data_IF_786803166274
#
_entry.id   IF_786803166274
#
_cell.length_a   1.000
_cell.length_b   1.000
_cell.length_c   1.000
_cell.angle_alpha   90.00
_cell.angle_beta   90.00
_cell.angle_gamma   90.00
#
_symmetry.space_group_name_H-M   'P 1'
#
loop_
_entity.id
_entity.type
_entity.pdbx_description
1 polymer ?
#
# COMPACT_ATOMS: atom_id res chain seq x y z
N UNK A 1 76.57 -9.01 3.16
CA UNK A 1 75.24 -8.89 3.06
C UNK A 1 74.44 -8.39 2.62
N UNK A 2 73.86 -9.38 1.48
CA UNK A 2 72.37 -9.83 1.43
C UNK A 2 71.19 -9.07 1.39
N UNK A 3 70.44 -9.18 1.03
CA UNK A 3 69.92 -9.82 -0.44
C UNK A 3 68.33 -9.77 -0.58
N UNK A 4 68.29 -9.37 -2.12
CA UNK A 4 67.02 -9.48 -2.67
C UNK A 4 66.01 -9.89 -2.22
N UNK A 5 64.32 -9.78 -1.54
CA UNK A 5 63.36 -10.87 -1.21
C UNK A 5 61.89 -9.79 -1.17
N UNK A 6 61.19 -9.79 -2.74
CA UNK A 6 59.81 -9.99 -2.88
C UNK A 6 59.00 -9.72 -1.82
N UNK A 7 58.12 -9.15 -1.95
CA UNK A 7 56.49 -8.83 -2.30
C UNK A 7 55.79 -10.11 -1.50
N UNK A 8 55.35 -10.26 -0.92
CA UNK A 8 54.50 -11.44 -0.05
C UNK A 8 52.93 -10.74 -0.01
N UNK A 9 51.86 -11.17 -1.42
CA UNK A 9 50.95 -10.99 -1.03
C UNK A 9 50.12 -12.22 -0.15
N UNK A 10 49.92 -12.44 1.21
CA UNK A 10 49.04 -13.12 2.24
C UNK A 10 48.13 -13.04 1.61
N UNK A 11 47.07 -14.03 0.11
CA UNK A 11 45.76 -14.19 0.46
C UNK A 11 45.66 -15.33 1.71
N UNK A 12 44.66 -14.21 2.54
CA UNK A 12 43.91 -15.13 3.39
C UNK A 12 42.25 -14.98 3.30
N UNK A 13 42.30 -16.16 2.74
CA UNK A 13 40.50 -16.61 2.54
C UNK A 13 39.97 -16.61 3.86
N UNK A 14 38.88 -15.27 4.27
CA UNK A 14 38.52 -15.43 5.56
C UNK A 14 36.96 -15.70 5.06
N UNK A 15 36.25 -16.18 4.71
CA UNK A 15 34.66 -16.76 4.74
C UNK A 15 34.92 -16.37 6.55
N UNK A 16 33.89 -15.48 7.32
CA UNK A 16 33.46 -14.53 7.71
C UNK A 16 32.37 -14.74 7.98
N UNK A 17 30.90 -15.67 7.94
CA UNK A 17 30.03 -15.77 7.99
C UNK A 17 29.89 -15.16 10.13
N UNK A 18 29.23 -13.38 10.15
CA UNK A 18 29.04 -13.27 11.18
C UNK A 18 28.87 -11.93 11.40
N UNK A 19 27.82 -11.02 11.22
CA UNK A 19 27.28 -10.39 12.27
C UNK A 19 27.58 -8.84 12.56
N UNK A 20 27.97 -8.06 11.51
CA UNK A 20 28.08 -6.86 12.03
C UNK A 20 26.85 -6.11 11.63
N UNK A 21 26.35 -5.47 12.42
CA UNK A 21 25.70 -4.68 13.16
C UNK A 21 24.23 -4.66 12.86
N UNK A 22 23.18 -4.79 13.56
CA UNK A 22 21.64 -3.91 13.81
C UNK A 22 22.42 -2.51 14.56
N UNK A 23 22.52 -1.56 13.23
CA UNK A 23 23.20 -0.40 13.59
C UNK A 23 21.10 -0.12 13.10
N UNK A 24 20.29 0.13 14.24
CA UNK A 24 19.37 0.50 14.70
C UNK A 24 18.53 1.58 13.54
N UNK A 25 18.02 0.69 12.80
CA UNK A 25 17.20 1.40 11.55
C UNK A 25 16.22 2.88 11.91
N UNK A 26 16.73 4.04 12.09
CA UNK A 26 16.97 5.18 12.38
C UNK A 26 16.19 5.84 11.22
N UNK A 27 15.30 5.07 11.32
CA UNK A 27 14.20 6.23 10.49
C UNK A 27 14.58 7.06 8.90
N UNK A 28 14.80 6.35 8.23
CA UNK A 28 15.99 6.73 7.18
C UNK A 28 14.62 7.70 6.19
N UNK A 29 13.61 8.06 6.85
CA UNK A 29 12.37 8.72 6.49
C UNK A 29 13.05 10.33 6.20
N UNK A 30 14.50 10.54 6.50
CA UNK A 30 14.62 11.78 6.79
C UNK A 30 15.46 12.81 5.23
N UNK A 31 14.98 11.66 4.10
CA UNK A 31 15.10 12.39 2.95
C UNK A 31 13.82 13.03 1.88
N UNK A 32 12.92 12.89 2.99
CA UNK A 32 11.51 14.37 2.31
C UNK A 32 12.21 15.14 2.68
N UNK A 33 13.22 15.69 2.08
CA UNK A 33 13.45 17.20 2.17
C UNK A 33 12.68 17.45 1.05
N UNK A 34 11.16 17.97 1.14
CA UNK A 34 10.54 19.00 0.12
C UNK A 34 11.10 19.61 -0.70
N UNK A 35 11.26 19.07 -1.76
CA UNK A 35 11.89 19.88 -3.16
C UNK A 35 10.55 20.26 -3.72
N UNK A 36 10.74 21.90 -3.79
CA UNK A 36 9.62 22.64 -4.44
C UNK A 36 9.23 22.30 -5.94
N UNK A 37 10.36 21.68 -6.48
CA UNK A 37 10.15 21.32 -7.57
C UNK A 37 9.94 19.62 -7.98
N UNK A 38 9.49 19.17 -7.55
CA UNK A 38 8.69 17.85 -7.18
C UNK A 38 7.28 17.81 -6.96
N UNK A 39 6.24 18.20 -8.63
CA UNK A 39 4.85 18.27 -7.93
C UNK A 39 3.87 16.83 -7.72
N UNK A 40 4.66 15.95 -8.13
CA UNK A 40 4.34 14.38 -7.43
C UNK A 40 4.66 13.86 -5.95
N UNK A 41 5.28 15.24 -5.65
CA UNK A 41 5.68 14.67 -3.80
C UNK A 41 5.15 15.87 -3.10
N UNK A 42 4.11 17.05 -3.95
CA UNK A 42 3.25 17.58 -3.36
C UNK A 42 2.33 16.95 -2.54
N UNK A 43 1.89 16.76 -1.44
CA UNK A 43 0.75 16.58 -1.10
C UNK A 43 -0.36 17.26 -1.31
N UNK A 44 -0.80 16.82 -2.70
CA UNK A 44 -1.92 16.90 -2.75
C UNK A 44 -2.97 16.08 -1.64
N UNK A 45 -4.47 16.72 -1.22
CA UNK A 45 -4.42 16.30 -0.20
C UNK A 45 -5.48 14.80 -0.49
N UNK A 46 -5.62 14.66 -2.30
CA UNK A 46 -5.76 13.39 -2.83
C UNK A 46 -4.73 12.37 -3.12
N UNK A 47 -3.53 12.21 -2.34
CA UNK A 47 -2.07 11.20 -2.44
C UNK A 47 -2.49 10.73 -0.84
N UNK A 48 -3.49 9.80 -1.16
CA UNK A 48 -3.75 8.61 0.11
C UNK A 48 -2.76 7.92 0.39
N UNK A 49 -1.88 7.25 -0.16
CA UNK A 49 -1.25 6.32 0.04
C UNK A 49 0.65 6.56 -0.56
N UNK A 50 1.78 6.44 -0.23
CA UNK A 50 3.17 6.65 -0.93
C UNK A 50 3.80 5.99 -0.29
N UNK A 51 4.91 5.65 -1.13
CA UNK A 51 6.09 4.10 -0.57
C UNK A 51 6.73 3.60 -1.57
N UNK A 52 7.52 3.18 -1.01
CA UNK A 52 8.77 2.21 -1.92
C UNK A 52 8.19 0.71 -1.97
N UNK A 53 7.64 0.01 -2.48
CA UNK A 53 7.64 -1.40 -2.09
C UNK A 53 7.99 -2.16 -3.43
N UNK A 54 7.84 -3.41 -2.78
CA UNK A 54 8.96 -4.14 -3.94
C UNK A 54 7.73 -4.40 -4.75
N UNK A 55 7.66 -4.68 -6.28
CA UNK A 55 6.96 -5.21 -7.42
C UNK A 55 8.22 -6.51 -8.07
N UNK A 56 6.81 -7.47 -8.18
CA UNK A 56 6.93 -8.28 -8.66
C UNK A 56 7.39 -8.52 -10.07
N UNK A 57 8.43 -8.61 -11.18
CA UNK A 57 8.19 -8.67 -12.44
C UNK A 57 7.88 -10.51 -12.98
N UNK A 58 7.63 -10.41 -13.99
CA UNK A 58 7.43 -10.98 -14.80
C UNK A 58 8.30 -12.60 -15.11
N UNK A 59 9.23 -12.23 -14.78
CA UNK A 59 10.51 -13.32 -14.44
C UNK A 59 10.08 -13.62 -12.84
N UNK A 60 9.81 -13.73 -11.63
CA UNK A 60 9.66 -13.80 -10.51
C UNK A 60 10.77 -12.88 -9.74
N UNK A 61 11.90 -11.95 -10.40
CA UNK A 61 12.15 -10.83 -9.52
C UNK A 61 11.93 -9.74 -9.45
N UNK A 62 12.29 -9.05 -8.30
CA UNK A 62 11.29 -8.11 -7.31
C UNK A 62 12.28 -6.83 -8.02
N UNK A 63 11.39 -5.93 -7.80
CA UNK A 63 12.46 -4.65 -7.49
C UNK A 63 11.53 -3.83 -6.75
N UNK A 64 12.34 -2.73 -6.19
CA UNK A 64 12.06 -1.77 -5.03
C UNK A 64 11.74 -0.52 -6.05
N UNK A 65 10.57 0.32 -6.12
CA UNK A 65 9.92 1.34 -6.78
C UNK A 65 8.92 1.98 -6.33
N UNK A 66 8.43 3.29 -6.33
CA UNK A 66 7.96 4.23 -5.85
C UNK A 66 7.01 4.07 -6.03
N UNK A 67 5.56 3.85 -5.09
CA UNK A 67 4.02 3.74 -5.64
C UNK A 67 3.74 4.84 -4.75
N UNK A 68 2.29 5.26 -5.79
CA UNK A 68 1.66 6.36 -4.88
C UNK A 68 0.15 6.57 -5.56
N UNK A 69 -1.07 6.20 -4.66
CA UNK A 69 -2.19 6.00 -5.14
C UNK A 69 -2.89 7.47 -4.75
N UNK A 70 -3.02 7.90 -6.04
CA UNK A 70 -3.91 9.29 -6.31
C UNK A 70 -5.30 9.09 -6.72
N UNK A 71 -6.26 9.44 -6.33
CA UNK A 71 -7.93 9.12 -5.97
C UNK A 71 -7.84 8.08 -6.47
N UNK A 72 -8.30 7.17 -7.19
CA UNK A 72 -8.36 5.73 -7.85
C UNK A 72 -7.31 5.26 -8.29
N UNK A 73 -6.31 5.75 -8.78
CA UNK A 73 -5.14 5.62 -9.77
C UNK A 73 -3.87 5.16 -8.83
N UNK A 74 -3.31 4.01 -9.21
CA UNK A 74 -2.10 3.66 -8.57
C UNK A 74 -0.96 4.09 -9.80
N UNK A 75 -0.44 4.86 -9.20
CA UNK A 75 1.04 5.27 -10.24
C UNK A 75 2.05 4.46 -9.50
N UNK A 76 3.09 4.02 -10.74
CA UNK A 76 4.45 3.43 -9.73
C UNK A 76 5.20 4.00 -10.52
N UNK A 77 6.27 4.60 -10.50
CA UNK A 77 7.18 5.37 -10.71
C UNK A 77 9.23 4.60 -10.19
N UNK A 78 9.87 4.68 -11.00
CA UNK A 78 11.32 4.23 -10.65
C UNK A 78 12.23 4.32 -9.82
N UNK A 79 12.01 5.67 -9.77
CA UNK A 79 12.11 6.86 -8.33
C UNK A 79 12.08 7.56 -8.09
N UNK A 80 11.87 8.53 -7.04
CA UNK A 80 11.02 9.79 -6.66
C UNK A 80 11.49 10.91 -7.93
N UNK A 81 12.90 10.93 -8.75
CA UNK A 81 13.06 11.62 -9.40
C UNK A 81 12.71 11.56 -10.61
N UNK A 82 11.51 10.93 -10.71
CA UNK A 82 10.91 10.45 -12.53
C UNK A 82 10.18 11.58 -12.41
N UNK A 83 9.81 12.30 -13.80
CA UNK A 83 8.51 12.90 -13.73
C UNK A 83 7.25 12.55 -14.52
N UNK A 84 7.76 11.32 -14.76
CA UNK A 84 6.47 10.32 -15.59
C UNK A 84 6.46 8.84 -14.82
N UNK A 85 5.16 8.36 -14.76
CA UNK A 85 5.09 6.94 -14.18
C UNK A 85 5.17 6.21 -15.34
N UNK A 86 6.25 4.95 -14.85
CA UNK A 86 5.99 3.67 -16.02
C UNK A 86 4.63 3.14 -15.93
N UNK A 87 3.91 2.89 -14.85
CA UNK A 87 2.58 2.69 -14.47
C UNK A 87 1.29 3.54 -14.30
N UNK A 88 0.58 3.46 -14.72
CA UNK A 88 -0.60 3.93 -14.21
C UNK A 88 -2.01 2.97 -14.03
N UNK A 89 -2.64 3.08 -13.36
CA UNK A 89 -3.49 1.33 -13.21
C UNK A 89 -4.36 1.95 -12.05
N UNK A 90 -5.74 1.89 -12.74
CA UNK A 90 -7.13 2.06 -12.38
C UNK A 90 -7.44 0.92 -11.13
N UNK A 91 -7.58 1.35 -10.13
CA UNK A 91 -7.82 0.74 -9.00
C UNK A 91 -9.22 0.21 -8.97
N UNK A 92 -10.08 0.51 -9.33
CA UNK A 92 -11.45 0.42 -9.92
C UNK A 92 -11.80 -1.10 -10.23
N UNK A 93 -12.60 -1.50 -9.45
CA UNK A 93 -12.92 -3.04 -9.94
C UNK A 93 -11.51 -3.87 -9.94
N UNK A 94 -10.60 -3.70 -9.95
CA UNK A 94 -9.26 -4.51 -9.18
C UNK A 94 -9.91 -5.13 -8.11
N UNK A 95 -9.55 -6.61 -8.10
CA UNK A 95 -9.40 -7.83 -7.22
C UNK A 95 -8.26 -7.63 -6.40
N UNK A 96 -7.97 -7.53 -5.28
CA UNK A 96 -6.93 -7.46 -3.66
C UNK A 96 -6.88 -8.78 -3.00
N UNK A 97 -5.74 -9.50 -3.70
CA UNK A 97 -5.45 -10.89 -2.61
C UNK A 97 -4.42 -10.79 -2.14
N UNK A 98 -4.64 -11.05 -1.07
CA UNK A 98 -3.55 -10.99 0.02
C UNK A 98 -2.91 -12.26 0.50
N UNK A 99 -1.98 -12.46 0.48
CA UNK A 99 -0.62 -13.73 0.67
C UNK A 99 0.41 -13.60 1.76
N UNK A 100 0.42 -14.57 2.98
CA UNK A 100 1.63 -14.67 3.77
C UNK A 100 2.51 -15.85 2.84
N UNK A 101 3.62 -16.05 2.80
CA UNK A 101 4.64 -16.42 2.48
C UNK A 101 5.67 -17.23 3.33
N UNK A 102 6.45 -18.01 3.29
CA UNK A 102 8.14 -18.66 4.08
C UNK A 102 8.76 -17.84 3.63
N UNK A 103 9.24 -16.56 2.86
CA UNK A 103 10.27 -15.73 2.27
C UNK A 103 10.79 -15.15 3.55
N UNK A 104 12.38 -14.80 3.94
CA UNK A 104 12.90 -14.11 4.08
C UNK A 104 12.71 -12.90 4.34
N UNK A 105 12.52 -12.85 2.87
CA UNK A 105 12.74 -10.95 2.28
C UNK A 105 11.22 -10.25 2.15
N UNK A 106 10.25 -11.63 1.32
CA UNK A 106 9.18 -10.85 0.85
C UNK A 106 8.20 -11.78 1.93
N UNK A 107 7.54 -11.60 2.84
CA UNK A 107 6.75 -12.38 3.39
C UNK A 107 5.18 -12.19 3.20
N UNK A 108 4.91 -11.21 3.02
CA UNK A 108 3.82 -10.83 2.83
C UNK A 108 3.39 -9.91 1.17
N UNK A 109 2.30 -11.11 0.61
CA UNK A 109 2.38 -9.93 -0.80
C UNK A 109 0.18 -9.40 -1.01
N UNK A 110 0.00 -8.55 -1.34
CA UNK A 110 -0.70 -8.22 -2.25
C UNK A 110 -0.79 -8.27 -3.68
N UNK A 111 -2.23 -9.04 -4.16
CA UNK A 111 -1.85 -9.21 -5.69
C UNK A 111 -3.28 -8.32 -6.35
N UNK A 112 -3.22 -7.67 -7.11
CA UNK A 112 -4.14 -7.23 -7.41
C UNK A 112 -4.24 -7.73 -9.03
N UNK A 113 -5.70 -7.85 -9.00
CA UNK A 113 -5.74 -8.61 -10.40
C UNK A 113 -7.03 -7.76 -11.46
N UNK A 114 -6.42 -7.26 -12.31
CA UNK A 114 -7.07 -6.44 -12.97
C UNK A 114 -8.18 -7.37 -13.86
N UNK A 115 -8.82 -6.06 -15.10
CA UNK A 115 -10.04 -6.65 -15.67
C UNK A 115 -9.12 -7.28 -16.88
N UNK A 116 -8.62 -8.61 -17.52
CA UNK A 116 -8.07 -9.12 -18.74
C UNK A 116 -7.51 -10.18 -18.28
N UNK A 117 -7.25 -10.52 -16.92
CA UNK A 117 -6.12 -11.49 -16.75
C UNK A 117 -4.57 -10.65 -16.34
N UNK A 118 -4.69 -9.37 -16.33
CA UNK A 118 -3.22 -8.38 -15.84
C UNK A 118 -3.12 -8.75 -14.69
N UNK A 119 -1.98 -8.82 -13.75
CA UNK A 119 -1.89 -8.97 -12.35
C UNK A 119 -0.71 -7.95 -11.99
N UNK A 120 -0.18 -7.17 -10.95
CA UNK A 120 0.23 -6.67 -10.01
C UNK A 120 0.30 -7.38 -8.69
N UNK A 121 1.54 -7.50 -8.38
CA UNK A 121 2.13 -8.21 -7.20
C UNK A 121 3.09 -7.36 -6.44
N UNK A 122 2.54 -6.54 -5.43
CA UNK A 122 3.16 -5.91 -4.29
C UNK A 122 3.76 -6.69 -3.18
N UNK A 123 5.31 -6.79 -2.89
CA UNK A 123 5.74 -7.32 -1.59
C UNK A 123 6.19 -6.66 -0.49
N UNK A 124 6.17 -7.36 0.99
CA UNK A 124 5.85 -6.15 2.02
C UNK A 124 6.62 -7.21 2.76
N UNK A 125 7.64 -6.98 3.68
CA UNK A 125 8.59 -7.55 4.83
C UNK A 125 7.70 -8.14 5.98
N UNK A 126 6.82 -7.13 6.31
CA UNK A 126 5.68 -7.26 7.76
C UNK A 126 3.88 -7.10 7.24
N UNK A 127 3.31 -7.61 7.41
CA UNK A 127 1.67 -7.92 7.80
C UNK A 127 0.91 -6.40 7.90
N UNK A 128 1.90 -5.70 9.08
CA UNK A 128 1.27 -4.24 8.97
C UNK A 128 1.53 -3.27 7.80
N UNK A 129 2.59 -3.15 6.90
CA UNK A 129 2.94 -2.56 5.71
C UNK A 129 1.82 -3.19 4.58
N UNK A 130 1.25 -4.47 4.74
CA UNK A 130 0.45 -5.00 4.00
C UNK A 130 -0.96 -4.73 4.03
N UNK A 131 -1.09 -4.50 5.31
CA UNK A 131 -2.46 -4.18 5.76
C UNK A 131 -2.52 -3.07 5.50
N UNK A 132 -1.95 -1.34 5.96
CA UNK A 132 -2.13 -0.24 5.25
C UNK A 132 -2.18 -0.07 4.22
N UNK A 133 -1.69 -1.01 3.35
CA UNK A 133 -1.80 -0.91 1.47
C UNK A 133 -2.77 -1.37 1.51
N UNK A 134 -3.61 -2.23 1.98
CA UNK A 134 -4.72 -3.17 1.82
C UNK A 134 -6.21 -2.02 1.97
N UNK A 135 -6.10 -1.25 3.18
CA UNK A 135 -7.05 -0.74 3.96
C UNK A 135 -7.26 0.71 2.73
N UNK A 136 -8.45 1.00 2.24
CA UNK A 136 -8.69 1.73 1.31
C UNK A 136 -9.93 2.53 2.28
N UNK A 137 -10.08 4.02 2.60
CA UNK A 137 -10.80 5.15 2.31
C UNK A 137 -12.30 4.86 1.69
N UNK A 138 -12.80 5.22 1.95
CA UNK A 138 -14.24 5.76 0.66
C UNK A 138 -14.81 6.37 1.15
N UNK A 139 -15.21 7.54 0.12
CA UNK A 139 -16.10 8.59 1.07
C UNK A 139 -17.63 7.66 1.42
N UNK A 140 -18.07 8.02 2.59
CA UNK A 140 -19.43 7.64 3.15
C UNK A 140 -20.14 8.85 3.39
N UNK A 141 -21.93 8.17 2.72
CA UNK A 141 -22.71 8.99 3.43
C UNK A 141 -23.25 8.54 4.42
N UNK A 142 -23.00 9.28 5.58
CA UNK A 142 -23.79 8.95 6.79
C UNK A 142 -24.43 10.01 7.37
N UNK A 143 -25.70 9.86 8.12
CA UNK A 143 -26.31 10.92 8.79
C UNK A 143 -26.51 12.09 7.61
N UNK A 144 -26.36 12.12 6.24
CA UNK A 144 -26.81 13.17 5.45
C UNK A 144 -25.24 13.70 4.92
N UNK A 145 -24.77 12.96 5.58
CA UNK A 145 -22.88 13.93 5.17
C UNK A 145 -22.50 13.18 4.98
N UNK A 146 -21.16 13.44 3.45
CA UNK A 146 -20.13 12.79 3.02
C UNK A 146 -18.69 13.01 3.92
N UNK A 147 -18.61 11.63 4.01
CA UNK A 147 -17.06 11.56 4.91
C UNK A 147 -16.08 10.59 4.39
N UNK A 148 -14.86 11.03 3.72
CA UNK A 148 -13.48 10.38 3.62
C UNK A 148 -13.38 9.21 4.95
N UNK A 149 -13.82 8.10 4.90
CA UNK A 149 -13.54 7.13 6.08
C UNK A 149 -12.73 5.97 5.36
N UNK A 150 -11.78 5.91 6.51
CA UNK A 150 -10.74 4.39 6.52
C UNK A 150 -12.05 3.53 6.37
N UNK A 151 -11.97 2.64 5.68
CA UNK A 151 -13.09 0.91 5.31
C UNK A 151 -12.56 -0.02 5.37
N UNK A 152 -12.50 -0.82 6.72
CA UNK A 152 -12.43 -2.43 6.72
C UNK A 152 -12.97 -3.22 6.91
N UNK A 153 -13.50 -4.05 6.14
CA UNK A 153 -13.87 -5.32 6.84
C UNK A 153 -13.48 -6.02 7.49
N UNK A 154 -14.20 -6.41 8.29
CA UNK A 154 -13.56 -7.69 9.24
C UNK A 154 -14.68 -9.04 10.02
N UNK A 155 -14.92 -9.70 10.02
CA UNK A 155 -15.86 -11.10 10.38
C UNK A 155 -17.12 -10.52 9.85
N UNK A 156 -17.34 -10.30 8.59
CA UNK A 156 -18.43 -9.53 8.36
C UNK A 156 -19.62 -8.43 8.71
N UNK A 157 -18.09 -7.68 9.18
CA UNK A 157 -18.44 -6.40 9.61
C UNK A 157 -18.22 -5.29 8.87
N UNK A 158 -18.51 -4.30 8.37
CA UNK A 158 -17.71 -3.11 7.62
C UNK A 158 -17.03 -1.97 9.11
N UNK A 159 -16.49 -1.95 9.64
CA UNK A 159 -15.78 -0.70 10.60
C UNK A 159 -15.49 0.40 9.82
N UNK A 160 -15.97 1.64 10.21
CA UNK A 160 -15.40 2.81 9.16
C UNK A 160 -15.00 3.91 9.98
N UNK A 161 -13.54 4.46 9.97
CA UNK A 161 -12.96 5.41 11.07
C UNK A 161 -12.04 6.67 10.18
N UNK A 162 -12.66 7.55 10.71
CA UNK A 162 -12.68 9.22 10.84
C UNK A 162 -11.25 9.55 10.95
N UNK A 163 -10.49 10.42 10.09
CA UNK A 163 -9.14 10.41 9.92
C UNK A 163 -8.60 10.87 11.11
N UNK A 164 -8.91 11.88 11.82
CA UNK A 164 -8.55 12.27 13.34
C UNK A 164 -7.90 11.55 14.06
N UNK A 165 -8.44 9.85 14.51
CA UNK A 165 -7.83 9.34 15.13
C UNK A 165 -6.74 8.22 14.82
N UNK A 166 -6.00 9.04 14.25
CA UNK A 166 -5.01 7.83 13.69
C UNK A 166 -3.78 8.26 15.35
N UNK A 167 -4.25 9.28 16.26
CA UNK A 167 -3.10 8.77 17.03
C UNK A 167 -3.38 8.19 18.58
N UNK A 168 -4.02 7.53 18.10
CA UNK A 168 -4.84 6.57 19.66
C UNK A 168 -4.55 4.59 18.86
N UNK A 169 -3.44 4.43 19.74
CA UNK A 169 -3.48 2.85 19.72
C UNK A 169 -4.34 1.80 19.57
N UNK A 170 -5.68 2.03 20.25
CA UNK A 170 -6.69 1.64 19.98
C UNK A 170 -7.72 2.45 19.70
N UNK A 171 -8.39 2.52 18.21
CA UNK A 171 -9.06 3.17 17.44
C UNK A 171 -10.52 2.80 17.52
N UNK A 172 -11.42 2.99 18.16
CA UNK A 172 -13.34 2.47 18.14
C UNK A 172 -13.77 3.25 16.56
N UNK A 173 -14.31 2.18 15.98
CA UNK A 173 -14.80 2.55 14.24
C UNK A 173 -16.04 3.48 15.04
N UNK A 174 -16.00 5.02 14.07
CA UNK A 174 -17.11 5.39 14.64
C UNK A 174 -18.49 5.27 14.03
N UNK A 175 -18.19 4.59 12.53
CA UNK A 175 -19.36 3.74 12.07
C UNK A 175 -19.01 2.15 12.29
N UNK A 176 -20.11 1.04 12.69
CA UNK A 176 -19.77 -0.02 11.80
C UNK A 176 -21.66 -0.27 11.57
N UNK A 177 -21.23 -1.44 10.34
CA UNK A 177 -22.30 -1.43 9.59
C UNK A 177 -22.05 -3.37 9.33
N UNK A 178 -23.43 -4.12 9.91
CA UNK A 178 -23.21 -5.53 10.12
C UNK A 178 -23.87 -6.02 8.63
N UNK A 179 -22.77 -6.08 7.81
CA UNK A 179 -22.72 -7.09 6.25
C UNK A 179 -23.40 -8.41 6.16
N UNK A 180 -24.25 -8.73 7.31
CA UNK A 180 -24.57 -10.10 7.42
C UNK A 180 -26.34 -9.72 7.01
N UNK A 181 -27.18 -10.20 5.85
CA UNK A 181 -28.35 -10.11 5.18
C UNK A 181 -28.32 -8.44 4.80
N UNK A 182 -27.38 -7.77 4.58
CA UNK A 182 -27.51 -6.44 3.87
C UNK A 182 -27.86 -7.06 2.12
N UNK A 183 -28.55 -5.97 1.74
CA UNK A 183 -28.59 -6.30 0.43
C UNK A 183 -27.74 -4.77 -0.51
N UNK A 184 -26.46 -5.14 -1.37
CA UNK A 184 -25.52 -4.53 -1.92
C UNK A 184 -26.38 -4.26 -3.34
N UNK A 185 -26.37 -2.71 -3.13
CA UNK A 185 -27.32 -2.31 -4.90
C UNK A 185 -25.94 -1.51 -5.40
N UNK A 186 -25.98 -1.34 -6.64
CA UNK A 186 -25.29 -0.42 -7.42
C UNK A 186 -26.19 0.93 -7.51
N UNK A 187 -25.22 2.26 -7.10
CA UNK A 187 -25.99 3.37 -6.86
C UNK A 187 -26.30 3.79 -8.71
N UNK A 188 -27.57 4.69 -8.91
CA UNK A 188 -28.06 5.25 -9.60
C UNK A 188 -27.15 5.83 -10.84
N UNK A 189 -26.19 6.53 -10.51
CA UNK A 189 -25.39 6.75 -11.26
C UNK A 189 -23.86 6.11 -11.61
N UNK A 190 -24.45 4.96 -12.69
CA UNK A 190 -23.35 4.21 -13.12
C UNK A 190 -22.55 4.12 -14.04
N UNK A 191 -21.98 5.32 -14.68
CA UNK A 191 -20.98 6.02 -15.98
C UNK A 191 -19.69 6.15 -14.94
N UNK A 192 -19.37 6.57 -14.08
CA UNK A 192 -18.02 6.99 -13.45
C UNK A 192 -17.69 7.48 -11.74
N UNK A 193 -18.95 6.43 -10.80
CA UNK A 193 -18.54 6.34 -9.81
C UNK A 193 -19.07 5.07 -9.66
N UNK A 194 -18.41 4.27 -8.60
CA UNK A 194 -18.43 2.91 -8.34
C UNK A 194 -19.50 2.75 -6.83
N UNK A 195 -20.22 3.93 -7.03
CA UNK A 195 -21.07 4.17 -5.88
C UNK A 195 -21.95 3.02 -5.47
N UNK A 196 -22.41 2.62 -4.03
CA UNK A 196 -22.71 0.97 -3.53
C UNK A 196 -23.69 1.51 -2.36
N UNK A 197 -25.13 1.11 -2.31
CA UNK A 197 -25.87 1.50 -1.36
C UNK A 197 -25.52 -0.35 -1.00
N UNK A 198 -25.45 0.30 0.71
CA UNK A 198 -25.89 -0.83 1.55
C UNK A 198 -27.32 -0.79 2.02
N UNK A 199 -27.98 -1.85 2.20
CA UNK A 199 -29.65 -1.33 2.70
C UNK A 199 -30.13 -2.73 3.47
N UNK A 200 -30.38 -2.99 4.69
CA UNK A 200 -31.36 -3.87 5.36
C UNK A 200 -32.48 -3.64 5.45
N UNK A 201 -33.32 -4.62 5.70
CA UNK A 201 -34.64 -4.57 5.58
C UNK A 201 -35.40 -3.47 4.75
N UNK A 202 -34.64 -3.01 3.04
CA UNK A 202 -35.55 -1.96 2.67
C UNK A 202 -34.82 -0.24 3.13
N UNK A 203 -33.86 -0.31 4.31
CA UNK A 203 -33.94 0.74 5.19
C UNK A 203 -32.25 1.07 4.56
N UNK A 204 -32.07 2.31 4.07
CA UNK A 204 -30.39 2.74 3.52
C UNK A 204 -29.64 2.73 4.91
N UNK A 205 -28.28 1.90 5.33
CA UNK A 205 -27.56 1.69 5.78
C UNK A 205 -26.28 2.98 5.81
N UNK A 206 -25.79 2.71 4.85
CA UNK A 206 -24.55 3.24 3.91
C UNK A 206 -24.89 3.63 2.80
N UNK A 207 -24.22 4.91 2.09
CA UNK A 207 -23.59 4.65 0.57
C UNK A 207 -21.95 5.24 0.74
N UNK A 208 -21.34 4.36 0.26
CA UNK A 208 -20.01 3.94 -0.49
C UNK A 208 -19.68 4.66 -1.86
N UNK A 209 -18.97 5.11 -1.70
CA UNK A 209 -17.64 6.14 -3.05
C UNK A 209 -16.28 5.93 -3.15
#
# INVERSE_FOLDING_TARGET
AESDSSHYESYGEEDNDDDEGEEFMKDRAHYIQWSASQPCLKPTPESRLCGYLWRRKWLGQWSKELFIIRNDVLLCYKCARDLLPQLELSLRGCQLVYKSKSSKKIQHQLKLVLLGSETLVLGYSTFQQADEWKKGFLNVLMNCQWQSLLCQVEAGVLNMFGEEEELKKERSPQYTVQLRGCEVKPGPDTSYSYRITLSMLDDQVAVLE
#
